data_IF_836144204522
#
_entry.id   IF_836144204522
#
_cell.length_a   1.000
_cell.length_b   1.000
_cell.length_c   1.000
_cell.angle_alpha   90.00
_cell.angle_beta   90.00
_cell.angle_gamma   90.00
#
_symmetry.space_group_name_H-M   'P 1'
#
loop_
_entity.id
_entity.type
_entity.pdbx_description
1 polymer ?
#
# COMPACT_ATOMS: atom_id res chain seq x y z
N UNK A 1 -8.40 -14.53 -4.24
CA UNK A 1 -7.13 -13.50 -4.57
C UNK A 1 -7.62 -12.02 -5.12
N UNK A 2 -7.29 -11.25 -4.80
CA UNK A 2 -7.32 -9.96 -5.07
C UNK A 2 -6.19 -9.49 -5.96
N UNK A 3 -6.38 -8.53 -6.75
CA UNK A 3 -5.18 -7.99 -8.18
C UNK A 3 -5.82 -6.85 -8.45
N UNK A 4 -5.09 -5.43 -7.86
CA UNK A 4 -5.03 -4.03 -8.18
C UNK A 4 -4.26 -3.61 -8.76
N UNK A 5 -4.07 -3.36 -9.95
CA UNK A 5 -3.13 -2.62 -10.52
C UNK A 5 -3.21 -0.88 -10.55
N UNK A 6 -1.89 -0.13 -10.43
CA UNK A 6 -1.89 1.52 -10.86
C UNK A 6 -0.74 1.30 -12.24
N UNK A 7 -0.82 2.17 -13.29
CA UNK A 7 0.01 2.19 -13.70
C UNK A 7 -0.25 4.16 -14.51
N UNK A 8 0.91 4.44 -15.04
CA UNK A 8 1.22 6.42 -14.91
C UNK A 8 1.72 5.99 -16.19
N UNK A 9 2.01 6.99 -17.22
CA UNK A 9 2.74 7.53 -18.05
C UNK A 9 2.78 9.14 -17.72
N UNK A 10 3.81 9.50 -17.80
CA UNK A 10 4.10 11.28 -17.75
C UNK A 10 4.88 11.80 -19.05
N UNK A 11 4.49 12.93 -19.95
CA UNK A 11 5.59 13.63 -20.61
C UNK A 11 6.95 14.08 -20.22
N UNK A 12 7.21 14.36 -18.88
CA UNK A 12 8.35 14.47 -18.12
C UNK A 12 8.09 14.05 -16.64
N UNK A 13 9.51 13.68 -16.25
CA UNK A 13 9.62 12.91 -14.73
C UNK A 13 8.51 13.93 -14.01
N UNK A 14 7.69 12.88 -13.12
CA UNK A 14 6.98 13.54 -11.99
C UNK A 14 7.07 12.74 -10.55
N UNK A 15 6.80 13.26 -9.50
CA UNK A 15 6.39 12.76 -8.27
C UNK A 15 5.69 11.59 -8.57
N UNK A 16 5.47 10.41 -7.74
CA UNK A 16 4.50 9.78 -8.07
C UNK A 16 4.58 8.61 -6.70
N UNK A 17 3.23 8.44 -6.38
CA UNK A 17 2.62 7.63 -5.10
C UNK A 17 1.67 7.02 -5.63
N UNK A 18 1.60 5.78 -5.07
CA UNK A 18 -0.13 5.00 -4.98
C UNK A 18 -0.01 4.75 -3.27
N UNK A 19 -1.64 5.37 -2.80
CA UNK A 19 -1.67 4.84 -1.67
C UNK A 19 -2.75 4.09 -1.17
N UNK A 20 -2.48 3.30 -0.04
CA UNK A 20 -2.98 1.82 0.49
C UNK A 20 -3.90 2.45 1.52
N UNK A 21 -5.08 2.88 1.47
CA UNK A 21 -5.99 3.45 2.96
C UNK A 21 -6.74 2.38 3.45
N UNK A 22 -7.01 2.24 4.80
CA UNK A 22 -7.32 1.18 5.76
C UNK A 22 -7.87 1.88 7.26
N UNK A 23 -8.76 1.31 8.29
CA UNK A 23 -9.11 1.55 8.94
C UNK A 23 -8.24 0.55 9.74
N UNK A 24 -7.84 -0.36 9.76
CA UNK A 24 -7.33 -1.75 10.17
C UNK A 24 -5.92 -1.28 10.90
N UNK A 25 -5.48 -2.40 11.48
CA UNK A 25 -4.32 -2.61 12.60
C UNK A 25 -3.57 -3.24 11.41
N UNK A 26 -1.90 -2.74 11.00
CA UNK A 26 -1.47 -2.69 9.38
C UNK A 26 0.07 -3.53 10.44
N UNK A 27 0.42 -5.11 10.60
CA UNK A 27 2.05 -5.39 10.83
C UNK A 27 2.55 -5.22 9.41
N UNK A 28 3.97 -4.98 9.21
CA UNK A 28 4.72 -5.13 8.16
C UNK A 28 5.75 -6.21 8.60
N UNK A 29 5.66 -7.10 7.81
CA UNK A 29 6.06 -8.20 7.79
C UNK A 29 7.67 -7.84 6.80
N UNK A 30 7.72 -7.35 5.70
CA UNK A 30 8.84 -6.75 5.32
C UNK A 30 8.87 -5.64 4.17
N UNK A 31 9.59 -5.40 3.68
CA UNK A 31 9.42 -3.69 2.93
C UNK A 31 8.35 -3.89 1.80
N UNK A 32 7.79 -5.08 1.07
CA UNK A 32 6.86 -5.47 -0.09
C UNK A 32 5.32 -6.30 0.83
N UNK A 33 5.92 -6.52 1.95
CA UNK A 33 4.54 -8.15 2.46
C UNK A 33 3.86 -6.82 3.72
N UNK A 34 2.54 -6.92 3.68
CA UNK A 34 1.94 -6.21 5.15
C UNK A 34 1.17 -7.13 5.42
N UNK A 35 0.44 -7.13 6.63
CA UNK A 35 -0.75 -7.66 6.92
C UNK A 35 -1.75 -7.08 7.92
N UNK A 36 -3.02 -6.40 7.07
CA UNK A 36 -4.20 -5.87 7.30
C UNK A 36 -4.69 -6.39 8.38
N UNK A 37 -5.39 -6.52 9.33
CA UNK A 37 -6.24 -7.20 10.06
C UNK A 37 -7.27 -6.45 11.20
N UNK A 38 -8.67 -7.23 11.47
CA UNK A 38 -8.74 -7.08 12.45
C UNK A 38 -9.19 -8.00 13.51
N UNK A 39 -9.52 -8.28 14.47
CA UNK A 39 -9.44 -9.13 15.44
C UNK A 39 -9.86 -10.58 15.01
N UNK A 40 -10.55 -10.68 13.94
CA UNK A 40 -11.35 -12.04 13.45
C UNK A 40 -10.65 -12.68 12.32
N UNK A 41 -10.24 -11.54 11.19
CA UNK A 41 -9.88 -11.80 9.76
C UNK A 41 -8.77 -10.95 9.44
N UNK A 42 -7.83 -11.55 8.56
CA UNK A 42 -6.89 -10.65 8.07
C UNK A 42 -6.82 -11.05 6.88
N UNK A 43 -5.55 -10.21 5.88
CA UNK A 43 -5.46 -10.11 4.26
C UNK A 43 -3.84 -9.64 4.41
N UNK A 44 -3.36 -10.33 3.74
CA UNK A 44 -1.91 -10.32 3.45
C UNK A 44 -1.89 -9.25 1.97
N UNK A 45 -0.98 -8.44 2.06
CA UNK A 45 -1.00 -7.46 1.08
C UNK A 45 0.34 -7.82 0.49
N UNK A 46 0.60 -7.57 -0.75
CA UNK A 46 2.20 -8.08 -1.29
C UNK A 46 2.25 -6.98 -2.49
N UNK A 47 2.86 -6.16 -2.39
CA UNK A 47 3.08 -4.76 -3.09
C UNK A 47 4.49 -4.72 -4.22
N UNK A 48 4.18 -4.97 -5.40
CA UNK A 48 5.47 -5.08 -6.68
C UNK A 48 5.32 -3.68 -6.95
N UNK A 49 6.21 -2.92 -7.64
CA UNK A 49 6.47 -1.88 -8.41
C UNK A 49 7.42 -1.66 -9.54
N UNK A 50 7.03 -1.26 -10.64
CA UNK A 50 7.87 -1.17 -11.92
C UNK A 50 8.22 0.40 -11.76
N UNK A 51 9.35 1.10 -12.07
CA UNK A 51 9.53 2.30 -12.70
C UNK A 51 10.72 3.21 -11.45
N UNK A 52 11.58 2.50 -10.69
CA UNK A 52 12.08 2.71 -9.77
C UNK A 52 12.35 2.05 -8.38
N UNK A 53 13.16 2.89 -7.42
CA UNK A 53 12.90 2.56 -5.83
C UNK A 53 12.06 2.88 -5.82
N UNK A 54 11.84 2.68 -4.54
CA UNK A 54 10.45 3.14 -3.97
C UNK A 54 10.61 2.98 -2.29
N UNK A 55 9.77 3.63 -1.77
CA UNK A 55 9.45 3.15 -0.04
C UNK A 55 8.16 3.18 0.41
N UNK A 56 7.67 2.40 1.45
CA UNK A 56 6.23 2.50 1.88
C UNK A 56 6.76 3.75 3.22
N UNK A 57 5.83 4.82 2.71
CA UNK A 57 5.10 5.97 3.71
C UNK A 57 4.15 5.67 4.69
N UNK A 58 4.37 5.62 5.69
CA UNK A 58 3.30 5.51 6.53
C UNK A 58 2.54 6.81 7.23
N UNK A 59 1.58 6.76 6.97
CA UNK A 59 1.01 8.20 8.01
C UNK A 59 -0.77 8.01 8.31
N UNK A 60 -0.87 8.46 9.51
CA UNK A 60 -2.41 8.95 10.28
C UNK A 60 -2.99 9.82 9.35
N UNK A 61 -4.14 10.02 8.61
CA UNK A 61 -4.94 11.02 8.10
C UNK A 61 -5.87 11.39 8.91
N UNK A 62 -5.88 12.84 8.92
CA UNK A 62 -6.72 13.69 9.70
C UNK A 62 -8.01 13.20 9.53
N UNK A 63 -9.04 13.56 10.41
CA UNK A 63 -10.40 13.01 9.68
C UNK A 63 -11.64 13.66 10.55
N UNK A 64 -11.76 14.60 10.48
CA UNK A 64 -12.65 15.44 11.91
C UNK A 64 -14.17 14.48 11.38
N UNK A 65 -14.43 14.15 12.98
CA UNK A 65 -15.87 13.90 13.31
C UNK A 65 -15.62 12.34 12.92
N UNK A 66 -14.99 11.79 12.45
CA UNK A 66 -14.85 9.79 12.25
C UNK A 66 -13.52 9.38 13.00
N UNK A 67 -13.36 8.21 12.80
CA UNK A 67 -12.22 7.36 12.88
C UNK A 67 -11.22 7.79 11.99
N UNK A 68 -9.57 8.22 12.09
CA UNK A 68 -8.99 8.58 11.34
C UNK A 68 -8.28 7.01 10.67
N UNK A 69 -8.10 7.23 9.32
CA UNK A 69 -7.62 6.14 8.66
C UNK A 69 -6.21 6.02 8.52
N UNK A 70 -5.45 4.82 8.78
CA UNK A 70 -4.33 5.18 7.88
C UNK A 70 -4.17 4.81 6.41
N UNK A 71 -2.99 5.52 6.29
CA UNK A 71 -1.93 5.64 4.87
C UNK A 71 -0.96 5.01 4.43
N UNK A 72 -0.65 4.49 3.47
CA UNK A 72 0.64 3.16 3.42
C UNK A 72 0.54 3.50 1.85
N UNK A 73 1.70 4.32 1.74
CA UNK A 73 1.94 5.11 0.52
C UNK A 73 3.47 4.28 -0.26
N UNK A 74 3.71 4.05 -1.13
CA UNK A 74 4.24 3.34 -2.33
C UNK A 74 4.83 4.49 -3.23
N UNK A 75 5.93 5.45 -2.31
CA UNK A 75 6.17 6.11 -3.32
C UNK A 75 7.84 6.02 -4.07
N UNK A 76 7.62 6.92 -4.78
CA UNK A 76 8.94 6.15 -5.87
C UNK A 76 9.91 7.74 -5.31
N UNK A 77 11.38 6.84 -5.32
CA UNK A 77 12.52 7.49 -4.69
C UNK A 77 13.02 8.97 -5.56
N UNK A 78 12.46 8.45 -6.70
CA UNK A 78 13.01 9.53 -8.09
C UNK A 78 11.82 10.11 -8.44
N UNK A 79 11.72 11.08 -9.12
CA UNK A 79 10.16 11.52 -10.24
C UNK A 79 10.55 10.46 -11.28
N UNK A 80 9.56 10.09 -11.63
CA UNK A 80 9.23 8.61 -12.66
C UNK A 80 8.25 9.28 -13.78
N UNK A 81 8.90 9.12 -15.41
CA UNK A 81 8.20 8.89 -16.58
C UNK A 81 6.95 7.95 -17.30
N UNK A 82 7.27 6.53 -16.12
CA UNK A 82 6.28 5.17 -16.33
C UNK A 82 6.55 4.93 -14.45
N UNK A 83 5.29 4.94 -14.17
CA UNK A 83 5.75 3.41 -13.04
C UNK A 83 3.97 2.45 -13.26
N UNK A 84 4.87 1.55 -12.30
CA UNK A 84 3.69 0.24 -12.24
C UNK A 84 3.56 0.24 -11.03
N UNK A 85 2.29 0.12 -9.99
CA UNK A 85 2.46 -0.42 -8.70
C UNK A 85 1.06 -1.64 -8.91
N UNK A 86 1.58 -2.72 -8.06
CA UNK A 86 1.03 -4.24 -8.15
C UNK A 86 0.28 -3.80 -6.89
N UNK A 87 -0.77 -4.42 -6.35
CA UNK A 87 -1.33 -4.66 -4.78
C UNK A 87 -1.95 -6.25 -5.00
N UNK A 88 -1.18 -7.32 -4.70
CA UNK A 88 -1.99 -8.82 -4.65
C UNK A 88 -2.23 -8.69 -2.61
N UNK A 89 -3.95 -9.30 -2.83
CA UNK A 89 -4.87 -9.11 -1.37
C UNK A 89 -4.84 -10.42 -1.20
N UNK A 90 -4.67 -11.09 -0.58
CA UNK A 90 -5.03 -12.61 -0.26
C UNK A 90 -5.41 -12.91 0.86
N UNK A 91 -6.51 -13.52 1.84
CA UNK A 91 -6.96 -13.66 2.84
C UNK A 91 -5.85 -14.56 3.41
N UNK A 92 -5.70 -14.03 4.83
CA UNK A 92 -4.57 -15.10 5.86
C UNK A 92 -5.44 -16.49 6.25
N UNK A 93 -4.76 -16.88 5.84
CA UNK A 93 -5.25 -18.49 6.47
C UNK A 93 -5.12 -18.39 8.01
N UNK A 94 -6.09 -18.84 9.28
CA UNK A 94 -5.58 -19.39 10.58
C UNK A 94 -5.12 -18.07 11.07
N UNK A 95 -5.50 -16.80 10.86
CA UNK A 95 -5.31 -15.67 11.46
C UNK A 95 -5.89 -15.70 13.18
N UNK A 96 -4.74 -16.62 14.11
CA UNK A 96 -4.62 -16.64 15.64
C UNK A 96 -4.45 -15.94 16.20
N UNK A 97 -4.76 -15.71 17.38
CA UNK A 97 -4.10 -14.28 18.36
C UNK A 97 -2.99 -14.37 18.98
#
# INVERSE_FOLDING_TARGET
MLEISDEVRFTAPQTFSVPIITYREVTRIDDTTLHLHDKQRGVEVKITAEGGAWRLEEEQLENPGKASPRRLAVTFAAPVTSARVCVTVTPLAGFKR
#
